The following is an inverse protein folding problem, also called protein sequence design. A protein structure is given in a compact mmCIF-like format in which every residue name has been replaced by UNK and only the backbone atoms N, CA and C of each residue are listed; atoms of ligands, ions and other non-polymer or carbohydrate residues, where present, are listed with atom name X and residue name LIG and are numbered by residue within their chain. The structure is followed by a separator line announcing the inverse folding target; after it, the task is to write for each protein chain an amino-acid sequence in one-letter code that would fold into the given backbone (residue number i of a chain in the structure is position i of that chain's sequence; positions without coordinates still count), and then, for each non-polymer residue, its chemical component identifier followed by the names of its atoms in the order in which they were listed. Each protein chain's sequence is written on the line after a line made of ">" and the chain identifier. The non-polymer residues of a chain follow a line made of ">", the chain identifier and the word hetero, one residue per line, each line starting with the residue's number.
data_IF_639612650025
#
_entry.id   IF_639612650025
#
_cell.length_a   1.000
_cell.length_b   1.000
_cell.length_c   1.000
_cell.angle_alpha   90.00
_cell.angle_beta   90.00
_cell.angle_gamma   90.00
#
_symmetry.space_group_name_H-M   'P 1'
#
loop_
_entity.id
_entity.type
_entity.pdbx_description
1 polymer ?
#
# COMPACT_ATOMS: atom_id res chain seq x y z
N UNK A 1 4.89 0.04 6.83
CA UNK A 1 5.65 0.70 7.23
C UNK A 1 7.33 0.67 6.58
N UNK A 2 7.86 1.90 6.74
CA UNK A 2 8.90 2.64 6.28
C UNK A 2 9.69 2.87 7.40
N UNK A 3 10.56 2.80 8.44
CA UNK A 3 11.19 3.85 9.18
C UNK A 3 12.77 3.93 8.37
N UNK A 4 12.54 5.25 8.55
CA UNK A 4 14.33 5.47 8.25
C UNK A 4 15.02 5.42 9.15
N UNK A 5 16.04 4.80 8.94
CA UNK A 5 17.59 4.65 10.11
C UNK A 5 18.69 5.01 9.21
N UNK A 6 19.27 6.20 9.12
CA UNK A 6 20.00 6.71 7.93
C UNK A 6 19.82 6.25 7.04
N UNK A 7 20.67 5.73 6.08
CA UNK A 7 20.70 5.28 4.69
C UNK A 7 19.67 3.34 4.29
N UNK A 8 18.98 3.14 5.25
CA UNK A 8 18.39 2.01 4.96
C UNK A 8 16.74 1.94 5.57
N UNK A 9 16.04 1.23 5.25
CA UNK A 9 14.97 1.22 5.25
C UNK A 9 14.39 0.01 6.16
N UNK A 10 13.54 0.40 7.79
CA UNK A 10 13.92 -0.36 8.47
C UNK A 10 11.53 -0.90 8.01
N UNK A 11 11.46 -1.99 7.61
CA UNK A 11 9.92 -2.39 7.44
C UNK A 11 9.25 -3.47 8.90
N UNK A 12 8.32 -2.64 9.42
CA UNK A 12 7.33 -2.90 9.78
C UNK A 12 5.94 -3.33 9.22
N UNK A 13 5.89 -4.83 9.50
CA UNK A 13 4.97 -5.31 8.87
C UNK A 13 3.30 -5.41 9.44
N UNK A 14 1.95 -5.57 9.00
CA UNK A 14 1.35 -5.44 9.63
C UNK A 14 -0.04 -5.78 8.90
N UNK A 15 -0.80 -6.96 8.83
CA UNK A 15 -1.61 -7.28 8.06
C UNK A 15 -3.25 -7.52 8.64
N UNK A 16 -4.10 -6.76 7.92
CA UNK A 16 -5.31 -6.94 8.72
C UNK A 16 -5.88 -7.38 7.64
N UNK A 17 -7.45 -8.02 8.20
CA UNK A 17 -8.28 -8.92 7.07
C UNK A 17 -9.20 -8.33 7.35
N UNK A 18 -10.23 -6.94 6.79
CA UNK A 18 -11.59 -6.41 7.08
C UNK A 18 -12.74 -7.95 6.64
N UNK A 19 -13.86 -8.30 7.40
CA UNK A 19 -14.53 -8.97 7.40
C UNK A 19 -15.80 -8.36 7.48
N UNK A 20 -16.50 -7.88 6.23
CA UNK A 20 -17.78 -7.72 5.73
C UNK A 20 -18.54 -8.73 6.03
N UNK A 21 -19.65 -9.11 7.18
CA UNK A 21 -20.61 -10.42 7.17
C UNK A 21 -22.05 -10.03 6.86
N UNK A 22 -22.21 -9.25 5.33
CA UNK A 22 -23.35 -9.26 4.95
C UNK A 22 -24.15 -9.66 3.82
N UNK A 23 -24.95 -9.89 3.42
CA UNK A 23 -25.17 -10.65 2.66
C UNK A 23 -26.21 -9.34 1.50
N UNK A 24 -26.42 -8.46 1.81
CA UNK A 24 -26.51 -7.02 0.83
C UNK A 24 -25.25 -6.65 0.25
N UNK A 25 -25.51 -6.33 -0.78
CA UNK A 25 -24.28 -6.11 -1.56
C UNK A 25 -24.25 -4.38 -1.08
N UNK A 26 -24.73 -3.47 -1.22
CA UNK A 26 -24.59 -2.61 -0.56
C UNK A 26 -24.10 -2.17 0.62
N UNK A 27 -25.35 -3.04 1.91
CA UNK A 27 -24.37 -2.81 3.06
C UNK A 27 -23.21 -3.34 3.42
N UNK A 28 -22.70 -4.34 2.17
CA UNK A 28 -21.24 -5.25 2.44
C UNK A 28 -20.26 -4.24 1.95
N UNK A 29 -20.64 -3.35 0.98
CA UNK A 29 -19.77 -2.13 0.47
C UNK A 29 -19.57 -0.96 1.83
N UNK A 30 -20.50 -0.97 2.29
CA UNK A 30 -20.57 0.13 3.37
C UNK A 30 -19.89 -0.04 4.23
N UNK A 31 -19.73 -1.79 4.69
CA UNK A 31 -19.36 -2.29 6.01
C UNK A 31 -17.81 -2.12 5.76
N UNK A 32 -17.63 -3.07 4.76
CA UNK A 32 -16.15 -2.69 4.35
C UNK A 32 -15.42 -1.23 4.00
N UNK A 33 -16.27 -0.12 3.62
CA UNK A 33 -15.82 1.03 3.28
C UNK A 33 -15.14 1.42 4.97
N UNK A 34 -16.33 1.59 5.95
CA UNK A 34 -16.15 1.73 7.22
C UNK A 34 -14.87 0.94 7.61
N UNK A 35 -14.93 -0.27 7.49
CA UNK A 35 -14.02 -1.22 8.32
C UNK A 35 -12.56 -0.73 8.27
N UNK A 36 -12.26 -0.49 6.54
CA UNK A 36 -11.04 0.26 6.08
C UNK A 36 -10.34 1.58 6.89
N UNK A 37 -11.93 2.52 6.70
CA UNK A 37 -11.83 3.66 7.09
C UNK A 37 -10.66 4.10 8.88
N UNK A 38 -11.51 2.94 9.53
CA UNK A 38 -11.68 2.67 10.81
C UNK A 38 -10.42 2.13 11.17
N UNK A 39 -9.86 1.07 10.62
CA UNK A 39 -8.63 0.82 10.46
C UNK A 39 -7.33 1.94 10.51
N UNK A 40 -7.61 2.44 9.11
CA UNK A 40 -6.34 3.63 8.64
C UNK A 40 -6.08 4.84 9.35
N UNK A 41 -7.68 5.38 9.77
CA UNK A 41 -7.81 6.13 11.00
C UNK A 41 -7.15 6.02 12.33
N UNK A 42 -7.13 4.69 13.06
CA UNK A 42 -6.57 4.24 13.74
C UNK A 42 -5.00 4.39 13.60
N UNK A 43 -4.46 3.92 12.71
CA UNK A 43 -2.88 3.42 12.07
C UNK A 43 -2.62 5.00 11.89
N UNK A 44 -3.31 5.70 11.18
CA UNK A 44 -2.59 7.07 10.85
C UNK A 44 -2.69 8.07 12.81
N UNK A 45 -3.50 7.48 13.38
CA UNK A 45 -3.08 8.18 14.49
C UNK A 45 -1.93 7.55 15.40
N UNK A 46 -1.85 6.00 15.73
CA UNK A 46 -1.01 5.43 16.17
C UNK A 46 0.46 5.54 15.59
N UNK A 47 0.88 5.79 14.22
CA UNK A 47 1.97 5.83 13.93
C UNK A 47 2.63 7.36 13.44
N UNK A 48 1.23 8.10 13.30
CA UNK A 48 1.94 9.75 12.79
C UNK A 48 3.08 9.65 11.54
N UNK A 49 2.50 8.87 10.20
CA UNK A 49 3.41 9.09 9.25
C UNK A 49 3.43 10.25 8.45
N UNK A 50 5.39 10.52 8.10
CA UNK A 50 5.18 11.64 6.98
C UNK A 50 4.26 11.96 5.91
N UNK A 51 4.23 10.62 5.28
CA UNK A 51 3.67 10.37 3.99
C UNK A 51 2.72 9.33 4.06
N UNK A 52 1.73 9.22 3.54
CA UNK A 52 1.11 8.37 3.10
C UNK A 52 1.10 7.45 2.13
N UNK A 53 0.70 6.61 1.12
CA UNK A 53 1.08 6.13 -0.22
C UNK A 53 0.28 4.82 0.04
N UNK A 54 -0.70 5.26 -1.64
CA UNK A 54 -1.78 4.01 -1.85
C UNK A 54 -1.62 3.42 -3.22
N UNK A 55 -1.54 1.67 -3.10
CA UNK A 55 -2.21 1.28 -5.01
C UNK A 55 -2.92 2.35 -5.51
N UNK A 56 -2.45 2.59 -6.68
CA UNK A 56 -4.07 3.64 -7.30
C UNK A 56 -4.82 2.03 -7.75
N UNK A 57 -6.08 2.08 -7.94
CA UNK A 57 -7.32 1.54 -8.50
C UNK A 57 -6.69 1.42 -10.28
N UNK A 58 -6.41 -0.17 -9.99
CA UNK A 58 -6.39 -0.41 -11.75
C UNK A 58 -7.73 -0.94 -12.26
N UNK A 59 -7.97 -0.19 -13.31
CA UNK A 59 -9.05 -1.16 -14.24
C UNK A 59 -9.17 -2.18 -14.82
N UNK A 60 -9.31 -3.00 -14.50
CA UNK A 60 -9.46 -4.27 -15.53
C UNK A 60 -10.54 -4.51 -16.08
N UNK A 61 -11.04 -4.48 -17.06
CA UNK A 61 -11.86 -4.15 -18.01
C UNK A 61 -12.50 -5.89 -18.20
N UNK A 62 -12.12 -7.14 -17.77
CA UNK A 62 -12.62 -8.33 -17.55
C UNK A 62 -13.15 -8.56 -15.84
N UNK A 63 -12.94 -7.35 -15.07
CA UNK A 63 -13.38 -7.36 -13.34
C UNK A 63 -14.22 -6.10 -13.30
N UNK A 64 -14.86 -5.54 -13.44
CA UNK A 64 -15.29 -4.16 -12.94
C UNK A 64 -16.12 -3.82 -11.85
N UNK A 65 -16.56 -4.59 -11.67
CA UNK A 65 -16.47 -4.15 -10.25
C UNK A 65 -15.85 -4.70 -9.29
N UNK A 66 -14.12 -5.64 -9.39
CA UNK A 66 -13.71 -5.32 -8.51
C UNK A 66 -12.75 -4.36 -8.65
N UNK A 67 -12.67 -3.48 -9.55
CA UNK A 67 -12.62 -1.91 -9.99
C UNK A 67 -13.66 -1.23 -8.79
N UNK A 68 -14.61 -1.47 -9.02
CA UNK A 68 -15.29 -0.56 -7.95
C UNK A 68 -14.95 -0.70 -6.49
N UNK A 69 -14.58 -1.76 -6.27
CA UNK A 69 -14.60 -2.06 -4.21
C UNK A 69 -13.52 -1.78 -4.30
N UNK A 70 -12.06 -1.59 -4.83
CA UNK A 70 -10.47 -0.91 -5.12
C UNK A 70 -10.43 0.36 -5.06
N UNK A 71 -11.42 0.74 -5.94
CA UNK A 71 -11.87 2.23 -6.08
C UNK A 71 -12.48 3.13 -4.32
N UNK A 72 -13.56 1.84 -3.85
CA UNK A 72 -14.25 2.21 -2.63
C UNK A 72 -13.43 2.27 -1.06
N UNK A 73 -12.53 1.04 -1.03
CA UNK A 73 -10.83 1.23 -0.87
C UNK A 73 -9.95 2.26 -0.34
N UNK A 74 -9.80 2.56 -1.83
CA UNK A 74 -8.78 3.94 -1.47
C UNK A 74 -9.38 4.79 -1.27
N UNK A 75 -10.78 5.30 -1.44
CA UNK A 75 -11.12 6.37 -0.97
C UNK A 75 -11.46 6.66 0.68
N UNK A 76 -11.71 5.04 1.16
CA UNK A 76 -11.84 4.88 2.62
C UNK A 76 -10.06 5.31 3.32
N UNK A 77 -9.38 4.81 2.68
CA UNK A 77 -8.25 5.55 2.99
C UNK A 77 -7.68 6.78 2.99
N UNK A 78 -7.95 7.54 1.65
CA UNK A 78 -7.66 8.97 1.51
C UNK A 78 -8.61 9.46 2.70
N UNK A 79 -9.67 8.89 2.92
CA UNK A 79 -10.88 9.96 3.64
C UNK A 79 -10.36 9.70 4.90
N UNK A 80 -9.68 8.60 5.70
CA UNK A 80 -8.94 8.65 6.88
C UNK A 80 -7.99 9.45 7.44
N UNK A 81 -6.61 9.74 6.18
CA UNK A 81 -5.69 10.24 6.30
C UNK A 81 -6.45 11.82 6.40
N UNK A 82 -7.01 12.40 5.91
CA UNK A 82 -7.39 13.68 5.43
C UNK A 82 -8.37 14.29 6.82
N UNK A 83 -9.18 13.47 7.50
CA UNK A 83 -10.17 13.53 7.99
C UNK A 83 -9.29 13.75 9.49
N UNK A 84 -8.05 12.70 9.61
CA UNK A 84 -7.07 12.52 10.85
C UNK A 84 -6.12 13.90 10.93
N UNK A 85 -5.63 14.03 9.36
CA UNK A 85 -4.93 15.74 9.10
C UNK A 85 -4.66 15.83 7.85
N UNK A 86 -5.43 17.21 7.46
CA UNK A 86 -4.86 17.35 6.28
C UNK A 86 -3.64 18.10 5.63
N UNK A 87 -2.72 18.01 6.89
CA UNK A 87 -1.20 18.11 6.36
C UNK A 87 0.00 16.95 5.91
N UNK A 88 -0.59 15.90 6.28
CA UNK A 88 -0.31 14.73 5.92
C UNK A 88 -0.78 14.30 4.69
N UNK A 89 0.42 14.37 3.77
CA UNK A 89 0.41 13.86 1.68
C UNK A 89 0.02 12.93 2.23
N UNK A 90 -1.01 12.54 0.78
CA UNK A 90 -1.34 11.69 0.44
C UNK A 90 -1.04 11.12 -1.19
N UNK A 91 -0.61 9.97 -1.39
CA UNK A 91 -0.24 10.06 -2.86
C UNK A 91 -0.91 8.54 -3.81
N UNK A 92 -1.08 8.18 -4.53
CA UNK A 92 -1.36 6.92 -5.61
C UNK A 92 0.15 7.17 -6.54
N UNK A 93 0.34 5.87 -5.91
CA UNK A 93 1.48 5.44 -7.16
C UNK A 93 0.60 4.26 -7.81
N UNK A 94 0.92 3.77 -9.13
CA UNK A 94 0.75 2.99 -10.24
C UNK A 94 1.29 1.80 -10.09
N UNK A 95 0.73 0.65 -10.39
CA UNK A 95 1.59 -0.90 -10.09
C UNK A 95 2.62 -1.06 -10.82
N UNK A 96 3.04 -0.37 -12.20
CA UNK A 96 3.83 0.03 -12.82
C UNK A 96 5.34 0.40 -12.30
N UNK A 97 4.65 1.86 -11.61
CA UNK A 97 5.77 2.68 -11.22
C UNK A 97 6.32 1.97 -9.64
N UNK A 98 5.76 1.32 -9.26
CA UNK A 98 5.95 0.33 -8.00
C UNK A 98 7.14 -0.27 -8.71
N UNK A 99 6.81 -1.07 -9.42
CA UNK A 99 7.84 -2.07 -9.89
C UNK A 99 8.90 -1.55 -10.60
N UNK A 100 9.30 -0.56 -11.43
CA UNK A 100 10.27 0.37 -11.93
C UNK A 100 10.99 0.78 -10.46
N UNK A 101 10.69 1.18 -9.38
CA UNK A 101 11.12 1.65 -8.00
C UNK A 101 11.90 0.70 -7.84
N UNK A 102 11.66 -0.48 -7.73
CA UNK A 102 12.41 -1.66 -7.48
C UNK A 102 13.30 -2.52 -8.41
N UNK A 103 13.82 -1.93 -9.64
CA UNK A 103 14.45 -1.98 -10.82
C UNK A 103 13.65 -3.49 -11.31
N UNK A 104 12.45 -3.70 -11.41
CA UNK A 104 11.44 -4.38 -12.18
C UNK A 104 10.95 -3.81 -13.31
N UNK A 105 11.02 -4.51 -14.24
CA UNK A 105 10.13 -3.81 -15.90
C UNK A 105 8.58 -3.28 -15.32
N UNK A 106 8.14 -2.82 -15.61
CA UNK A 106 6.61 -2.09 -15.23
C UNK A 106 5.56 -3.28 -15.97
N UNK A 107 5.67 -3.49 -16.85
CA UNK A 107 4.69 -4.49 -17.94
C UNK A 107 5.45 -5.91 -17.48
N UNK A 108 6.18 -6.38 -16.50
CA UNK A 108 6.25 -7.78 -15.90
C UNK A 108 4.93 -8.09 -14.81
N UNK A 109 4.31 -9.91 -15.62
CA UNK A 109 3.62 -10.20 -14.74
C UNK A 109 4.28 -11.07 -14.22
N UNK A 110 5.33 -11.25 -14.10
CA UNK A 110 6.20 -12.46 -13.01
C UNK A 110 6.23 -11.82 -11.67
N UNK A 111 5.57 -12.31 -10.80
CA UNK A 111 5.50 -12.29 -9.60
C UNK A 111 7.03 -12.67 -8.69
N UNK A 112 7.63 -13.42 -9.34
CA UNK A 112 8.85 -14.17 -8.48
C UNK A 112 10.02 -13.07 -8.85
N UNK A 113 9.92 -12.14 -9.69
CA UNK A 113 10.93 -10.99 -10.38
C UNK A 113 10.59 -9.90 -9.40
N UNK A 114 9.15 -9.61 -9.00
CA UNK A 114 8.82 -8.63 -7.63
C UNK A 114 9.76 -9.23 -6.03
N UNK A 115 9.25 -10.21 -5.50
CA UNK A 115 9.68 -10.61 -4.83
C UNK A 115 11.45 -10.88 -4.66
N UNK A 116 11.66 -11.16 -5.77
CA UNK A 116 13.58 -11.29 -6.12
C UNK A 116 13.99 -10.05 -5.94
N UNK A 117 13.30 -9.12 -6.46
CA UNK A 117 14.14 -7.33 -6.69
C UNK A 117 13.81 -6.80 -5.44
N UNK A 118 12.79 -7.47 -4.32
CA UNK A 118 12.36 -6.54 -3.00
C UNK A 118 13.66 -7.36 -2.18
N UNK A 119 13.98 -8.55 -2.16
CA UNK A 119 14.50 -9.36 -1.44
C UNK A 119 16.33 -9.13 -1.58
N UNK A 120 16.29 -8.57 -2.56
CA UNK A 120 18.10 -8.29 -2.96
C UNK A 120 18.68 -7.29 -2.94
N UNK A 121 17.43 -6.37 -3.02
CA UNK A 121 17.13 -4.92 -2.97
C UNK A 121 18.50 -4.43 -1.29
N UNK A 122 19.30 -3.92 -1.44
CA UNK A 122 20.14 -3.73 0.49
C UNK A 122 19.85 -2.44 0.93
N UNK A 123 19.07 -1.37 0.17
CA UNK A 123 18.11 -0.31 0.86
C UNK A 123 16.91 -0.94 2.13
N UNK A 124 16.16 -2.20 1.65
CA UNK A 124 15.24 -2.80 2.19
C UNK A 124 15.97 -3.56 2.82
N UNK A 125 15.07 -3.37 4.48
CA UNK A 125 15.85 -4.21 5.89
C UNK A 125 14.40 -4.51 6.15
N UNK A 126 14.32 -5.73 7.51
CA UNK A 126 13.05 -5.84 7.80
C UNK A 126 13.59 -6.51 8.99
N UNK A 127 13.11 -6.12 9.91
CA UNK A 127 13.13 -7.01 11.73
C UNK A 127 13.04 -8.46 11.32
N UNK A 128 11.89 -8.46 10.52
CA UNK A 128 11.72 -10.07 10.56
C UNK A 128 11.79 -10.79 8.94
N UNK A 129 11.93 -12.15 8.79
CA UNK A 129 12.30 -13.14 7.34
C UNK A 129 11.38 -12.14 6.48
N UNK A 130 11.82 -11.60 5.20
CA UNK A 130 10.80 -10.85 4.26
C UNK A 130 10.64 -12.20 3.38
N UNK A 131 11.39 -12.93 3.07
CA UNK A 131 11.23 -14.29 2.48
C UNK A 131 9.88 -14.79 2.61
N UNK A 132 9.51 -14.78 3.87
CA UNK A 132 8.20 -15.20 4.27
C UNK A 132 6.83 -14.88 4.03
N UNK A 133 6.82 -13.59 3.34
CA UNK A 133 5.84 -12.40 3.12
C UNK A 133 5.10 -12.96 1.71
N UNK A 134 3.55 -12.49 1.88
CA UNK A 134 2.86 -12.99 0.97
C UNK A 134 3.38 -11.83 -0.36
N UNK A 135 2.65 -11.87 -1.68
CA UNK A 135 2.77 -11.10 -2.94
C UNK A 135 2.44 -9.83 -2.83
N UNK A 136 0.78 -9.24 -1.84
CA UNK A 136 0.45 -8.35 -1.50
C UNK A 136 1.50 -7.67 -0.63
N UNK A 137 1.76 -8.30 -0.03
CA UNK A 137 3.08 -7.19 1.13
C UNK A 137 3.97 -6.94 0.52
N UNK A 138 4.53 -8.05 -0.45
CA UNK A 138 5.89 -7.70 -1.19
C UNK A 138 5.40 -6.42 -2.10
N UNK A 139 4.27 -6.51 -2.93
CA UNK A 139 4.30 -5.07 -3.48
C UNK A 139 3.72 -4.17 -2.66
N UNK A 140 3.35 -3.86 -1.80
CA UNK A 140 3.16 -3.07 -0.58
C UNK A 140 4.48 -2.53 -0.12
N UNK A 141 5.41 -2.84 -0.11
CA UNK A 141 6.93 -2.63 0.48
C UNK A 141 7.52 -2.13 -0.88
N UNK A 142 7.08 -2.59 -1.78
CA UNK A 142 8.00 -2.03 -3.54
C UNK A 142 6.84 -0.37 -3.65
N UNK A 143 5.84 -0.19 -3.56
CA UNK A 143 4.86 0.93 -3.34
C UNK A 143 5.70 1.61 -2.60
N UNK A 144 5.97 1.32 -1.08
CA UNK A 144 6.30 2.17 0.33
C UNK A 144 7.55 2.97 -0.32
N UNK A 145 8.47 1.94 -0.57
CA UNK A 145 10.13 2.01 -1.26
C UNK A 145 9.99 2.95 -2.41
N UNK A 146 9.20 2.93 -3.96
CA UNK A 146 9.11 3.97 -4.28
C UNK A 146 9.08 5.58 -3.85
N UNK A 147 7.37 5.12 -2.92
CA UNK A 147 7.40 6.81 -2.87
C UNK A 147 8.38 7.17 -1.84
N UNK A 148 9.15 7.00 -1.24
CA UNK A 148 10.09 7.63 -0.04
C UNK A 148 11.67 7.46 -1.37
N UNK A 149 11.63 7.31 -2.86
CA UNK A 149 12.69 7.43 -3.43
C UNK A 149 12.22 8.78 -4.14
N UNK A 150 10.95 9.05 -4.35
CA UNK A 150 10.06 10.43 -4.50
C UNK A 150 10.36 11.57 -3.63
N UNK A 151 10.59 11.71 -2.29
CA UNK A 151 10.71 11.78 -1.28
C UNK A 151 12.58 12.62 -1.25
N UNK A 152 13.27 11.68 -1.22
CA UNK A 152 14.81 11.63 -1.58
C UNK A 152 15.01 12.13 -2.52
N UNK A 153 13.88 12.25 -3.80
CA UNK A 153 14.50 13.14 -5.23
C UNK A 153 13.63 14.21 -5.11
N UNK A 154 13.27 14.92 -3.66
CA UNK A 154 12.47 16.24 -3.90
C UNK A 154 11.37 16.33 -4.80
N UNK A 155 10.73 14.79 -5.06
CA UNK A 155 9.08 14.75 -5.11
C UNK A 155 8.61 15.91 -4.36
#
# INVERSE_FOLDING_TARGET
>A
FIVEHGQTFDIEYLTHKTNAYTTEFQSRNIAMYKSVYELIYNLVHELQPDLVICEAPYLNKRFPLAYMLLTLCSQAVHQAVTDYSTFIPFEFIDPASAKMGVGVKGNSSDKDLMQAAVLSNPLIQGTFDLSTLDEHTIDSIAIAYNGFLGVLNGR
#
